data_IF_344085203592
#
_entry.id   IF_344085203592
#
_cell.length_a   1.000
_cell.length_b   1.000
_cell.length_c   1.000
_cell.angle_alpha   90.00
_cell.angle_beta   90.00
_cell.angle_gamma   90.00
#
_symmetry.space_group_name_H-M   'P 1'
#
loop_
_entity.id
_entity.type
_entity.pdbx_description
1 polymer ?
#
# COMPACT_ATOMS: atom_id res chain seq x y z
N UNK A 1 22.51 15.09 5.59
CA UNK A 1 22.58 13.88 4.59
C UNK A 1 21.12 13.10 3.61
N UNK A 2 20.59 12.69 2.97
CA UNK A 2 19.44 12.47 2.21
C UNK A 2 19.44 11.01 2.75
N UNK A 3 20.75 10.37 2.46
CA UNK A 3 20.64 9.16 2.48
C UNK A 3 21.72 8.54 3.91
N UNK A 4 20.68 8.21 4.71
CA UNK A 4 20.94 7.73 6.43
C UNK A 4 21.05 5.97 6.11
N UNK A 5 21.94 5.56 7.20
CA UNK A 5 22.09 3.90 6.87
C UNK A 5 20.89 3.67 7.19
N UNK A 6 19.97 3.63 7.12
CA UNK A 6 18.62 3.33 7.72
C UNK A 6 17.94 3.51 6.13
N UNK A 7 18.01 4.33 5.30
CA UNK A 7 17.67 4.36 4.17
C UNK A 7 18.37 3.35 2.83
N UNK A 8 19.54 2.72 3.08
CA UNK A 8 20.40 2.03 2.48
C UNK A 8 19.58 0.67 2.28
N UNK A 9 19.00 0.29 3.02
CA UNK A 9 17.97 -1.29 3.33
C UNK A 9 16.83 -1.05 2.88
N UNK A 10 16.39 0.33 2.41
CA UNK A 10 14.94 0.31 1.72
C UNK A 10 15.79 0.50 0.44
N UNK A 11 16.53 1.72 -0.23
CA UNK A 11 17.58 1.45 -1.84
C UNK A 11 17.78 -0.18 -2.31
N UNK A 12 18.41 -0.78 -1.67
CA UNK A 12 18.81 -1.94 -1.77
C UNK A 12 17.73 -3.01 -1.73
N UNK A 13 16.83 -2.89 -0.92
CA UNK A 13 15.91 -3.87 -0.98
C UNK A 13 14.87 -3.51 -1.99
N UNK A 14 14.55 -2.41 -2.49
CA UNK A 14 13.80 -1.70 -3.62
C UNK A 14 14.62 -1.87 -4.97
N UNK A 15 15.98 -1.89 -4.77
CA UNK A 15 16.79 -2.15 -6.10
C UNK A 15 16.41 -3.76 -6.36
N UNK A 16 16.35 -4.58 -5.75
CA UNK A 16 16.37 -6.08 -5.60
C UNK A 16 14.88 -6.55 -6.10
N UNK A 17 13.91 -5.60 -5.65
CA UNK A 17 12.68 -6.46 -5.83
C UNK A 17 12.19 -5.84 -7.19
N UNK A 18 12.65 -4.65 -7.94
CA UNK A 18 12.88 -4.04 -9.27
C UNK A 18 13.49 -4.61 -10.32
N UNK A 19 14.72 -5.14 -9.84
CA UNK A 19 15.40 -6.22 -10.65
C UNK A 19 14.41 -7.52 -11.00
N UNK A 20 13.73 -8.00 -9.47
CA UNK A 20 12.82 -8.75 -9.47
C UNK A 20 11.85 -8.86 -10.63
N UNK A 21 11.22 -7.96 -10.27
CA UNK A 21 10.08 -7.59 -10.95
C UNK A 21 10.39 -7.42 -12.49
N UNK A 22 11.42 -6.54 -13.06
CA UNK A 22 11.98 -6.57 -14.48
C UNK A 22 12.20 -8.40 -15.05
N UNK A 23 12.50 -9.03 -14.25
CA UNK A 23 12.92 -10.60 -14.05
C UNK A 23 11.64 -11.08 -14.90
N UNK A 24 10.97 -10.97 -13.88
CA UNK A 24 9.17 -11.34 -13.89
C UNK A 24 8.43 -11.07 -14.95
N UNK A 25 8.28 -9.80 -15.39
CA UNK A 25 7.74 -9.17 -16.70
C UNK A 25 8.27 -10.13 -17.97
N UNK A 26 9.75 -10.06 -17.79
CA UNK A 26 10.35 -10.48 -19.03
C UNK A 26 10.64 -12.58 -19.13
N UNK A 27 9.90 -12.90 -18.27
CA UNK A 27 9.82 -14.47 -17.96
C UNK A 27 9.20 -14.37 -16.53
N UNK A 28 7.89 -15.32 -16.16
CA UNK A 28 7.44 -15.31 -15.09
C UNK A 28 8.09 -16.01 -14.10
N UNK A 29 8.19 -15.94 -12.76
CA UNK A 29 8.59 -16.08 -11.81
C UNK A 29 7.52 -16.40 -10.79
N UNK A 30 7.58 -17.83 -10.15
CA UNK A 30 6.59 -18.35 -9.50
C UNK A 30 6.50 -17.44 -8.22
N UNK A 31 5.01 -17.45 -7.91
CA UNK A 31 4.60 -16.66 -6.98
C UNK A 31 5.46 -16.78 -5.39
N UNK A 32 5.56 -17.72 -5.72
CA UNK A 32 6.59 -18.55 -4.04
C UNK A 32 7.39 -17.83 -4.18
N UNK A 33 8.36 -17.87 -5.17
CA UNK A 33 9.64 -16.87 -5.19
C UNK A 33 9.96 -15.67 -5.31
N UNK A 34 9.10 -15.34 -5.43
CA UNK A 34 8.26 -13.58 -5.74
C UNK A 34 8.22 -13.51 -3.76
N UNK A 35 7.49 -13.93 -3.56
CA UNK A 35 7.28 -14.05 -1.97
C UNK A 35 8.80 -13.94 -1.07
N UNK A 36 9.60 -14.82 -1.27
CA UNK A 36 11.03 -15.23 -1.09
C UNK A 36 11.72 -14.26 -1.14
N UNK A 37 11.62 -13.20 -2.26
CA UNK A 37 12.73 -12.22 -2.43
C UNK A 37 11.95 -11.37 -1.64
N UNK A 38 10.50 -10.92 -1.79
CA UNK A 38 9.85 -9.71 -0.73
C UNK A 38 10.57 -10.22 0.62
N UNK A 39 10.71 -11.28 1.30
CA UNK A 39 10.98 -11.47 2.93
C UNK A 39 12.40 -10.67 2.88
N UNK A 40 12.90 -11.52 1.99
CA UNK A 40 14.65 -10.64 2.07
C UNK A 40 14.85 -9.90 1.63
N UNK A 41 13.91 -8.60 0.82
CA UNK A 41 13.80 -7.12 0.84
C UNK A 41 13.53 -6.65 2.48
N UNK A 42 12.47 -6.79 2.59
CA UNK A 42 11.68 -6.83 4.28
C UNK A 42 12.98 -7.30 5.21
N UNK A 43 13.99 -8.02 4.87
CA UNK A 43 15.10 -8.52 5.96
C UNK A 43 15.78 -7.25 5.92
N UNK A 44 16.54 -6.97 4.57
CA UNK A 44 17.81 -5.67 4.42
C UNK A 44 17.18 -4.52 5.01
N UNK A 45 15.98 -4.30 5.09
CA UNK A 45 15.26 -2.96 5.79
C UNK A 45 15.45 -3.13 7.72
N UNK A 46 14.70 -4.25 8.14
CA UNK A 46 15.02 -5.02 9.30
C UNK A 46 16.18 -4.40 9.49
N UNK A 47 17.51 -4.93 9.30
CA UNK A 47 18.86 -4.65 9.64
C UNK A 47 19.17 -3.73 9.58
N UNK A 48 18.46 -2.67 8.91
CA UNK A 48 18.95 -0.56 8.51
C UNK A 48 18.51 -0.38 9.92
N UNK A 49 17.70 -1.02 10.79
CA UNK A 49 17.84 -0.19 12.22
C UNK A 49 16.16 0.05 12.86
N UNK A 50 15.27 0.21 11.36
CA UNK A 50 13.89 0.24 12.37
C UNK A 50 12.59 -1.02 11.59
N UNK A 51 12.42 -1.12 12.85
CA UNK A 51 11.09 -2.21 13.07
C UNK A 51 9.61 -1.21 13.64
N UNK A 52 8.74 -1.96 13.50
CA UNK A 52 7.11 -1.65 13.70
C UNK A 52 7.36 -1.71 15.16
N UNK A 53 7.38 -0.75 16.46
CA UNK A 53 7.22 -1.02 17.80
C UNK A 53 6.24 -1.45 18.09
N UNK A 54 5.15 -2.16 17.99
CA UNK A 54 3.63 -2.63 18.63
C UNK A 54 3.77 -2.72 19.71
N UNK A 55 4.64 -4.17 20.05
CA UNK A 55 5.03 -4.61 21.55
C UNK A 55 5.93 -3.94 22.37
N UNK A 56 6.28 -4.25 23.62
CA UNK A 56 7.61 -4.09 24.33
C UNK A 56 8.38 -4.96 23.98
N UNK A 57 9.45 -4.20 24.47
CA UNK A 57 10.85 -4.95 23.97
C UNK A 57 10.99 -6.54 24.84
N UNK A 58 11.45 -7.00 24.25
CA UNK A 58 11.68 -8.56 24.91
C UNK A 58 11.16 -9.72 23.62
N UNK A 59 12.34 -10.68 24.05
CA UNK A 59 12.05 -11.75 23.01
C UNK A 59 10.24 -12.11 22.07
N UNK A 60 9.59 -11.95 23.30
CA UNK A 60 8.55 -12.59 22.73
C UNK A 60 7.97 -11.16 21.85
N UNK A 61 7.65 -9.39 22.27
CA UNK A 61 7.61 -8.68 21.77
C UNK A 61 8.40 -8.06 20.23
N UNK A 62 9.72 -8.27 20.57
CA UNK A 62 10.80 -8.41 19.04
C UNK A 62 10.38 -9.16 17.64
N UNK A 63 10.02 -10.55 18.32
CA UNK A 63 9.62 -11.74 17.56
C UNK A 63 8.32 -11.15 16.92
N UNK A 64 7.29 -10.34 17.92
CA UNK A 64 6.11 -9.86 17.48
C UNK A 64 6.14 -8.92 16.29
N UNK A 65 7.15 -7.62 17.14
CA UNK A 65 7.16 -6.50 16.30
C UNK A 65 8.20 -7.04 14.56
N UNK A 66 8.94 -8.12 14.59
CA UNK A 66 9.61 -8.69 12.95
C UNK A 66 8.39 -9.02 12.43
N UNK A 67 7.72 -9.99 12.76
CA UNK A 67 6.90 -10.64 12.19
C UNK A 67 5.77 -9.63 11.74
N UNK A 68 5.60 -8.97 12.48
CA UNK A 68 4.44 -7.37 11.45
C UNK A 68 4.99 -6.60 11.16
N UNK A 69 5.87 -6.52 11.11
CA UNK A 69 7.07 -5.42 9.99
C UNK A 69 7.01 -6.33 8.92
N UNK A 70 7.55 -7.68 8.66
CA UNK A 70 7.36 -8.10 7.61
C UNK A 70 6.20 -8.21 7.03
N UNK A 71 5.06 -8.87 7.82
CA UNK A 71 3.97 -8.63 7.16
C UNK A 71 3.21 -7.34 6.40
N UNK A 72 3.69 -6.42 7.27
CA UNK A 72 3.13 -4.84 6.69
C UNK A 72 4.04 -4.92 5.46
N UNK A 73 5.65 -5.24 5.10
CA UNK A 73 5.94 -4.87 3.99
C UNK A 73 5.74 -5.53 2.68
N UNK A 74 5.64 -6.62 2.81
CA UNK A 74 5.55 -8.14 2.04
C UNK A 74 3.65 -7.99 1.68
N UNK A 75 2.86 -7.43 2.86
CA UNK A 75 1.65 -7.34 2.10
C UNK A 75 1.28 -6.15 1.72
N UNK A 76 1.85 -5.16 2.01
CA UNK A 76 1.31 -3.31 1.05
C UNK A 76 2.33 -3.86 -0.82
N UNK A 77 3.27 -5.12 -0.51
CA UNK A 77 4.29 -4.65 -1.60
C UNK A 77 2.75 -5.31 -2.37
N UNK A 78 2.58 -6.56 -2.18
CA UNK A 78 1.60 -7.50 -2.91
C UNK A 78 0.27 -6.64 -3.13
N UNK A 79 0.20 -6.42 -2.53
CA UNK A 79 -1.64 -5.24 -2.18
C UNK A 79 -1.61 -4.58 -3.35
N UNK A 80 -0.27 -3.15 -3.76
CA UNK A 80 0.02 -2.58 -4.92
C UNK A 80 0.29 -3.65 -6.11
N UNK A 81 1.02 -4.55 -6.21
CA UNK A 81 0.86 -5.62 -7.43
C UNK A 81 -0.67 -5.61 -8.08
N UNK A 82 -1.21 -6.19 -6.83
CA UNK A 82 -2.74 -6.37 -6.97
C UNK A 82 -3.63 -5.65 -7.92
N UNK A 83 -3.18 -4.21 -7.49
CA UNK A 83 -3.84 -2.94 -7.63
C UNK A 83 -3.55 -2.57 -9.08
N UNK A 84 -2.50 -3.05 -9.91
CA UNK A 84 -1.68 -2.48 -10.55
C UNK A 84 -2.50 -3.09 -12.35
N UNK A 85 -4.30 -3.80 -11.83
CA UNK A 85 -4.85 -4.56 -12.50
C UNK A 85 -5.42 -3.75 -13.92
N UNK A 86 -6.23 -2.38 -13.70
CA UNK A 86 -6.61 -1.24 -14.21
C UNK A 86 -5.25 0.30 -14.26
N UNK A 87 -5.52 0.81 -15.70
CA UNK A 87 -4.53 1.39 -16.40
C UNK A 87 -4.43 3.18 -15.44
N UNK A 88 -3.34 3.58 -14.58
CA UNK A 88 -3.47 4.68 -13.51
C UNK A 88 -3.19 4.25 -12.65
N UNK A 89 -4.48 3.07 -11.96
CA UNK A 89 -4.69 3.17 -10.82
C UNK A 89 -3.21 2.89 -9.70
N UNK A 90 -2.61 2.48 -10.41
CA UNK A 90 -1.74 1.62 -8.74
C UNK A 90 -0.50 2.74 -9.05
N UNK A 91 -0.50 3.54 -9.91
CA UNK A 91 0.74 4.79 -9.77
C UNK A 91 -0.27 5.72 -9.40
N UNK A 92 -1.46 6.59 -9.74
CA UNK A 92 -1.63 6.92 -8.93
C UNK A 92 -2.09 7.09 -7.46
N UNK A 93 -2.52 5.64 -7.45
CA UNK A 93 -2.38 5.46 -5.98
C UNK A 93 -1.08 5.66 -5.16
N UNK A 94 0.08 5.48 -5.35
CA UNK A 94 0.74 5.88 -5.38
C UNK A 94 1.65 6.78 -5.20
N UNK A 95 1.43 7.84 -5.87
CA UNK A 95 1.28 9.02 -5.86
C UNK A 95 0.26 10.08 -4.70
N UNK A 96 -1.00 9.45 -4.28
CA UNK A 96 -1.40 9.84 -3.37
C UNK A 96 -1.26 9.53 -2.16
N UNK A 97 -0.71 8.11 -1.40
CA UNK A 97 -0.03 7.94 -0.29
C UNK A 97 1.53 8.41 0.14
N UNK A 98 2.40 8.35 -1.56
CA UNK A 98 3.59 9.09 -1.24
C UNK A 98 3.17 10.84 -0.87
N UNK A 99 2.22 11.48 -1.38
CA UNK A 99 1.76 12.86 -1.04
C UNK A 99 2.00 12.83 0.60
N UNK A 100 0.88 12.28 1.02
CA UNK A 100 0.09 12.40 2.34
C UNK A 100 1.39 11.95 3.38
N UNK A 101 1.85 10.74 3.33
CA UNK A 101 3.25 10.45 3.81
C UNK A 101 4.29 11.65 3.69
N UNK A 102 4.89 12.48 2.53
CA UNK A 102 5.33 13.18 2.42
C UNK A 102 5.44 14.08 3.34
N UNK A 103 3.69 14.86 3.28
CA UNK A 103 3.46 16.14 4.41
C UNK A 103 3.47 16.03 5.65
N UNK A 104 3.43 14.24 6.32
CA UNK A 104 3.99 13.54 7.61
C UNK A 104 5.21 13.54 8.07
N UNK A 105 5.69 13.25 6.96
CA UNK A 105 7.32 13.24 6.96
C UNK A 105 7.94 14.81 7.43
N UNK A 106 7.33 15.71 6.51
CA UNK A 106 8.18 17.45 6.87
C UNK A 106 7.91 17.64 8.26
N UNK A 107 6.00 17.43 8.09
CA UNK A 107 5.68 17.72 9.49
C UNK A 107 6.27 17.04 10.90
N UNK A 108 7.18 16.02 11.03
CA UNK A 108 7.84 15.49 11.99
C UNK A 108 9.00 15.56 12.03
N UNK A 109 9.76 16.29 11.08
CA UNK A 109 11.17 16.29 11.11
C UNK A 109 11.78 15.40 10.75
N UNK A 110 11.23 14.72 9.49
CA UNK A 110 11.98 13.24 9.17
C UNK A 110 11.90 14.24 7.50
N UNK A 111 12.72 15.05 6.91
CA UNK A 111 12.91 15.41 5.65
C UNK A 111 13.31 13.90 4.83
N UNK A 112 14.58 13.87 5.14
CA UNK A 112 14.86 12.48 4.28
C UNK A 112 13.36 11.04 3.45
N UNK A 113 12.80 10.89 4.44
CA UNK A 113 11.35 10.63 4.02
C UNK A 113 10.42 11.17 2.93
N UNK A 114 10.46 12.40 3.51
CA UNK A 114 9.84 13.51 2.70
C UNK A 114 10.36 13.62 1.27
N UNK A 115 11.84 13.69 1.32
CA UNK A 115 12.18 13.88 0.05
C UNK A 115 11.87 12.62 -1.16
N UNK A 116 11.84 11.17 0.22
CA UNK A 116 11.91 10.04 -0.89
C UNK A 116 10.48 10.05 -1.53
N UNK A 117 9.64 10.58 -0.19
CA UNK A 117 8.02 10.68 -1.09
C UNK A 117 8.15 11.71 -2.18
N UNK A 118 8.47 12.68 -2.43
CA UNK A 118 8.85 13.49 -3.68
C UNK A 118 9.02 12.95 -4.58
N UNK A 119 9.92 12.26 -4.96
CA UNK A 119 10.45 11.76 -6.29
C UNK A 119 10.02 10.73 -6.72
N UNK A 120 9.42 10.41 -5.39
CA UNK A 120 7.89 8.65 -6.01
C UNK A 120 6.53 9.76 -6.75
N UNK A 121 6.57 11.12 -6.00
CA UNK A 121 5.46 11.61 -6.87
C UNK A 121 6.02 12.13 -8.00
N UNK A 122 7.17 12.56 -7.99
CA UNK A 122 7.89 13.23 -9.53
C UNK A 122 7.85 12.15 -10.63
N UNK A 123 8.31 10.61 -10.05
CA UNK A 123 8.57 9.85 -10.99
C UNK A 123 6.59 9.36 -11.85
N UNK A 124 5.85 9.56 -10.54
CA UNK A 124 4.53 8.78 -10.92
C UNK A 124 3.83 9.76 -11.69
N UNK A 125 4.26 11.62 -11.25
CA UNK A 125 3.38 12.29 -12.15
C UNK A 125 4.13 11.98 -13.75
N UNK A 126 5.47 11.81 -13.97
CA UNK A 126 6.46 12.06 -14.78
C UNK A 126 5.55 10.60 -16.09
N UNK A 127 5.42 9.53 -15.47
CA UNK A 127 4.74 7.96 -15.97
C UNK A 127 3.30 8.62 -15.97
N UNK A 128 2.56 8.68 -15.27
CA UNK A 128 0.70 8.65 -15.27
C UNK A 128 0.37 9.20 -16.61
N UNK A 129 0.62 10.41 -17.34
CA UNK A 129 0.28 10.70 -18.30
C UNK A 129 0.39 9.59 -19.62
N UNK A 130 1.20 8.47 -19.38
CA UNK A 130 1.40 7.79 -20.34
C UNK A 130 0.47 6.67 -20.24
N UNK A 131 0.26 6.04 -18.97
CA UNK A 131 -0.43 5.00 -18.36
C UNK A 131 -1.65 5.74 -18.25
N UNK A 132 -2.45 6.42 -17.40
CA UNK A 132 -4.22 7.08 -17.24
C UNK A 132 -4.07 7.51 -18.41
N UNK A 133 -5.10 6.76 -19.44
CA UNK A 133 -5.41 7.05 -20.70
C UNK A 133 -7.44 7.32 -20.73
N UNK A 134 -7.88 7.84 -20.10
CA UNK A 134 -9.59 7.34 -20.35
C UNK A 134 -10.08 7.43 -21.33
N UNK A 135 -9.70 7.57 -22.66
CA UNK A 135 -10.04 7.95 -23.61
C UNK A 135 -9.40 6.84 -25.02
N UNK A 136 -8.50 6.11 -24.61
CA UNK A 136 -7.38 5.85 -24.93
C UNK A 136 -6.59 4.55 -24.89
N UNK A 137 -6.21 3.67 -25.07
CA UNK A 137 -5.61 2.39 -24.42
C UNK A 137 -3.85 3.40 -23.90
N UNK A 138 -3.46 2.57 -22.42
CA UNK A 138 -2.31 2.90 -22.09
C UNK A 138 -1.33 2.79 -23.35
N UNK A 139 0.06 3.20 -23.24
CA UNK A 139 1.09 3.48 -23.74
C UNK A 139 2.19 2.89 -23.76
N UNK A 140 2.51 2.54 -22.50
CA UNK A 140 3.45 1.81 -21.47
C UNK A 140 2.60 1.71 -20.15
N UNK A 141 2.85 0.35 -19.59
CA UNK A 141 2.61 -0.59 -18.02
C UNK A 141 3.35 -0.36 -17.08
N UNK A 142 3.13 -0.62 -16.04
CA UNK A 142 4.09 -0.27 -15.00
C UNK A 142 4.51 -1.57 -14.12
N UNK A 143 3.90 -2.47 -14.93
CA UNK A 143 4.05 -3.93 -14.60
C UNK A 143 4.73 -4.52 -13.54
N UNK A 144 4.99 -5.71 -12.97
CA UNK A 144 5.33 -5.93 -11.70
C UNK A 144 6.92 -5.47 -11.05
N UNK A 145 7.30 -5.08 -11.86
CA UNK A 145 8.51 -4.44 -11.85
C UNK A 145 8.07 -3.05 -11.60
N UNK A 146 7.52 -2.06 -12.10
CA UNK A 146 6.94 -0.77 -11.14
C UNK A 146 6.12 -1.44 -10.00
N UNK A 147 5.03 -1.77 -10.01
CA UNK A 147 3.98 -2.21 -8.89
C UNK A 147 5.03 -2.51 -7.92
N UNK A 148 5.29 -3.25 -7.77
CA UNK A 148 6.12 -4.43 -6.74
C UNK A 148 7.18 -3.09 -5.81
N UNK A 149 7.76 -2.50 -6.80
CA UNK A 149 8.89 -1.33 -6.62
C UNK A 149 8.24 -0.16 -5.43
N UNK A 150 7.54 0.42 -6.06
CA UNK A 150 6.34 1.14 -5.42
C UNK A 150 5.44 0.84 -3.77
N UNK A 151 5.06 -0.36 -4.18
CA UNK A 151 4.44 -1.19 -3.20
C UNK A 151 5.47 -1.48 -1.70
N UNK A 152 7.12 -1.83 -2.00
CA UNK A 152 7.66 -1.78 -1.33
C UNK A 152 8.02 -0.59 -0.95
N UNK A 153 8.64 0.34 -1.72
CA UNK A 153 9.55 1.68 -1.41
C UNK A 153 8.27 2.11 -0.22
N UNK A 154 7.20 2.12 -0.79
CA UNK A 154 6.01 3.16 0.15
C UNK A 154 5.84 2.33 1.50
N UNK A 155 5.90 1.01 1.90
CA UNK A 155 5.83 0.08 2.98
C UNK A 155 6.55 0.70 3.55
N UNK A 156 7.89 0.51 3.00
CA UNK A 156 8.84 0.46 4.23
C UNK A 156 9.05 2.15 4.37
N UNK A 157 8.80 3.32 3.83
CA UNK A 157 8.48 4.48 4.25
C UNK A 157 7.53 4.36 5.28
N UNK A 158 6.53 3.56 5.42
CA UNK A 158 5.36 3.57 6.38
C UNK A 158 5.92 2.98 8.47
N UNK A 159 7.04 1.79 7.11
CA UNK A 159 7.37 1.26 8.83
C UNK A 159 8.88 2.33 9.50
N UNK A 160 9.60 2.70 8.64
CA UNK A 160 10.65 4.06 9.18
C UNK A 160 10.19 5.35 9.23
N UNK A 161 8.92 5.71 8.99
CA UNK A 161 8.36 7.34 9.65
C UNK A 161 8.24 7.04 11.34
N UNK A 162 8.23 8.34 11.59
CA UNK A 162 7.98 8.45 12.92
C UNK A 162 6.55 9.30 12.76
N UNK A 163 4.61 8.70 12.52
CA UNK A 163 3.90 9.45 12.48
C UNK A 163 3.28 10.71 13.20
N UNK A 164 3.29 10.12 14.51
CA UNK A 164 3.09 11.11 15.52
C UNK A 164 4.40 11.54 17.07
N UNK A 165 4.09 12.36 17.55
CA UNK A 165 5.46 12.68 18.52
C UNK A 165 4.75 12.04 19.83
N UNK A 166 5.15 11.40 20.32
CA UNK A 166 4.37 11.08 21.76
C UNK A 166 3.61 9.97 21.99
N UNK A 167 2.41 9.90 20.73
CA UNK A 167 1.07 9.52 20.46
C UNK A 167 1.57 7.57 19.75
N UNK A 168 1.79 6.81 20.50
CA UNK A 168 2.07 5.70 19.77
C UNK A 168 0.61 4.81 19.08
N UNK A 169 -0.49 4.90 19.34
CA UNK A 169 -1.62 4.81 18.69
C UNK A 169 -1.95 5.77 17.51
N UNK A 170 -1.89 6.88 17.65
CA UNK A 170 -2.18 7.97 16.33
C UNK A 170 -0.56 7.52 14.86
N UNK A 171 -0.12 7.09 15.47
CA UNK A 171 1.61 6.85 14.66
C UNK A 171 1.19 5.51 14.50
N UNK A 172 0.75 4.67 14.61
CA UNK A 172 0.38 3.33 14.08
C UNK A 172 -1.03 3.93 13.17
N UNK A 173 -1.88 4.41 13.26
CA UNK A 173 -2.75 4.80 13.13
C UNK A 173 -3.22 5.45 11.39
N UNK A 174 -1.81 6.45 11.38
CA UNK A 174 -1.84 7.31 10.36
C UNK A 174 -1.35 6.52 9.27
N UNK A 175 -0.04 5.43 9.32
CA UNK A 175 0.01 4.77 8.21
C UNK A 175 -1.61 3.65 7.96
N UNK A 176 -1.96 3.59 8.49
CA UNK A 176 -3.13 2.66 8.09
C UNK A 176 -4.08 3.40 7.93
N UNK A 177 -4.41 4.66 7.81
CA UNK A 177 -5.47 5.39 6.97
C UNK A 177 -4.81 5.62 6.18
N UNK A 178 -3.68 5.87 5.68
CA UNK A 178 -3.31 6.36 4.22
C UNK A 178 -3.01 5.41 3.50
N UNK A 179 -2.89 4.23 3.84
CA UNK A 179 -2.89 2.58 3.02
C UNK A 179 -4.10 2.08 3.39
N UNK A 180 -5.61 2.67 3.35
CA UNK A 180 -6.61 1.79 4.18
C UNK A 180 -7.21 1.34 3.46
N UNK A 181 -7.08 2.11 2.00
CA UNK A 181 -7.83 1.26 0.95
C UNK A 181 -7.26 -0.07 0.58
N UNK A 182 -5.84 -0.19 0.21
CA UNK A 182 -5.22 -0.94 -0.10
C UNK A 182 -5.30 -2.15 0.58
N UNK A 183 -5.55 -1.52 2.09
CA UNK A 183 -5.40 -2.75 3.51
C UNK A 183 -7.06 -3.07 3.18
N UNK A 184 -8.23 -2.48 2.73
CA UNK A 184 -9.89 -2.66 3.21
C UNK A 184 -9.88 -4.00 1.74
N UNK A 185 -9.12 -3.70 0.70
CA UNK A 185 -9.45 -4.61 -0.26
C UNK A 185 -8.60 -6.12 -0.54
N UNK A 186 -6.95 -5.98 0.83
CA UNK A 186 -6.76 -7.01 0.89
C UNK A 186 -7.13 -7.99 2.01
N UNK A 187 -7.97 -7.25 2.86
CA UNK A 187 -8.73 -7.64 3.69
C UNK A 187 -9.78 -8.54 3.16
N UNK A 188 -10.73 -7.71 2.56
CA UNK A 188 -11.39 -8.17 2.29
C UNK A 188 -11.68 -9.14 0.94
N UNK A 189 -10.98 -9.38 0.46
CA UNK A 189 -10.87 -10.33 -1.04
C UNK A 189 -10.47 -11.41 -0.26
N UNK A 190 -9.42 -11.70 0.36
CA UNK A 190 -8.94 -12.42 1.27
C UNK A 190 -10.45 -13.44 2.41
N UNK A 191 -10.97 -12.72 2.93
CA UNK A 191 -12.04 -13.16 3.65
C UNK A 191 -12.76 -13.78 2.81
N UNK A 192 -13.34 -13.19 1.40
CA UNK A 192 -13.90 -13.92 0.72
C UNK A 192 -13.48 -15.01 0.00
N UNK A 193 -12.39 -14.45 -0.01
CA UNK A 193 -11.85 -16.27 -0.96
C UNK A 193 -11.87 -17.11 -0.15
N UNK A 194 -11.50 -16.95 0.96
CA UNK A 194 -11.73 -18.04 2.40
C UNK A 194 -13.12 -18.51 2.70
N UNK A 195 -14.15 -17.35 2.76
CA UNK A 195 -15.64 -17.57 2.77
C UNK A 195 -15.95 -18.55 2.33
N UNK A 196 -16.08 -18.42 0.76
CA UNK A 196 -16.26 -18.83 -0.27
C UNK A 196 -15.49 -20.46 -0.79
N UNK A 197 -14.76 -20.30 0.18
CA UNK A 197 -14.17 -21.88 0.06
C UNK A 197 -13.01 -21.65 -1.37
N UNK A 198 -12.34 -20.99 -1.89
CA UNK A 198 -12.19 -20.79 -3.35
C UNK A 198 -10.28 -21.11 -2.97
N UNK A 199 -9.86 -20.80 -1.59
CA UNK A 199 -8.49 -20.87 -1.09
C UNK A 199 -8.52 -21.21 0.40
N UNK A 200 -7.97 -22.65 0.50
CA UNK A 200 -7.52 -23.37 1.60
C UNK A 200 -6.22 -23.62 2.22
N UNK A 201 -5.37 -23.47 1.06
CA UNK A 201 -3.81 -23.10 1.49
C UNK A 201 -3.29 -22.05 1.00
N UNK A 202 -2.01 -22.11 1.72
CA UNK A 202 -1.09 -20.63 1.53
C UNK A 202 -0.34 -20.56 0.04
N UNK A 203 -0.33 -22.00 -0.69
CA UNK A 203 -0.36 -21.97 -1.82
C UNK A 203 -1.16 -21.27 -3.06
N UNK A 204 -2.33 -21.92 -2.87
CA UNK A 204 -3.18 -21.52 -3.34
C UNK A 204 -3.66 -20.19 -3.09
N UNK A 205 -3.67 -19.31 -2.29
CA UNK A 205 -3.80 -17.82 -1.83
C UNK A 205 -2.95 -17.37 -3.01
N UNK A 206 -1.69 -17.54 -2.96
CA UNK A 206 -0.61 -17.05 -3.43
C UNK A 206 -0.45 -17.11 -5.45
N UNK A 207 -1.29 -18.38 -5.25
CA UNK A 207 -1.53 -18.75 -7.23
C UNK A 207 -2.81 -18.81 -7.46
N UNK A 208 -3.70 -17.85 -6.76
CA UNK A 208 -5.05 -17.58 -6.97
C UNK A 208 -5.27 -16.09 -7.82
N UNK A 209 -5.41 -16.24 -8.87
CA UNK A 209 -5.58 -15.17 -10.35
C UNK A 209 -7.51 -14.62 -9.95
N UNK A 210 -8.13 -13.95 -9.84
CA UNK A 210 -9.16 -13.19 -9.79
C UNK A 210 -9.11 -11.96 -9.86
N UNK A 211 -10.47 -11.86 -10.56
CA UNK A 211 -11.14 -10.29 -11.01
C UNK A 211 -11.84 -9.76 -9.56
N UNK A 212 -11.32 -10.48 -8.48
CA UNK A 212 -12.24 -9.90 -6.90
C UNK A 212 -11.49 -8.88 -6.78
N UNK A 213 -11.10 -8.39 -6.84
CA UNK A 213 -10.55 -7.11 -6.11
C UNK A 213 -11.35 -5.87 -6.65
N UNK A 214 -11.38 -5.10 -5.59
CA UNK A 214 -11.99 -3.59 -5.34
C UNK A 214 -12.01 -2.74 -6.95
N UNK A 215 -11.31 -2.42 -7.89
CA UNK A 215 -11.03 -2.37 -8.83
C UNK A 215 -12.30 -2.78 -9.64
N UNK A 216 -12.35 -3.88 -9.77
CA UNK A 216 -12.94 -4.67 -10.77
C UNK A 216 -14.90 -4.61 -10.67
N UNK A 217 -14.62 -4.71 -9.21
CA UNK A 217 -16.31 -4.11 -8.20
C UNK A 217 -16.70 -3.07 -8.42
N UNK A 218 -16.04 -2.18 -8.24
CA UNK A 218 -16.37 -0.71 -8.44
C UNK A 218 -16.42 -0.47 -9.92
N UNK A 219 -15.94 -1.12 -10.84
CA UNK A 219 -15.86 -1.02 -11.84
C UNK A 219 -17.59 -1.55 -13.12
N UNK A 220 -17.66 -2.98 -12.35
CA UNK A 220 -19.03 -3.14 -12.36
C UNK A 220 -20.24 -2.35 -11.76
N UNK A 221 -20.04 -2.05 -10.72
CA UNK A 221 -20.72 -1.08 -10.07
C UNK A 221 -21.30 0.35 -10.48
N UNK A 222 -20.26 0.36 -11.12
CA UNK A 222 -19.92 2.20 -12.14
C UNK A 222 -20.32 2.39 -13.18
N UNK A 223 -20.04 0.64 -13.75
CA UNK A 223 -19.99 0.44 -15.49
C UNK A 223 -19.04 1.41 -16.16
N UNK A 224 -17.55 2.04 -15.46
CA UNK A 224 -16.49 2.51 -16.20
C UNK A 224 -15.45 2.13 -15.34
N UNK A 225 -14.56 1.88 -15.66
CA UNK A 225 -13.27 2.03 -15.48
C UNK A 225 -12.52 3.13 -15.07
N UNK A 226 -12.55 4.10 -15.75
CA UNK A 226 -12.22 5.50 -15.20
C UNK A 226 -13.08 5.96 -14.16
N UNK A 227 -14.19 5.41 -13.69
CA UNK A 227 -15.00 5.87 -12.60
C UNK A 227 -14.51 5.23 -11.53
N UNK A 228 -14.25 3.76 -11.30
CA UNK A 228 -13.73 3.10 -10.44
C UNK A 228 -12.39 3.39 -9.83
N UNK A 229 -11.33 4.03 -10.84
CA UNK A 229 -10.22 4.38 -10.77
C UNK A 229 -9.87 6.01 -9.94
N UNK A 230 -11.31 6.71 -10.38
CA UNK A 230 -11.31 8.22 -9.64
C UNK A 230 -11.95 8.16 -8.51
N UNK A 231 -13.04 7.17 -8.26
CA UNK A 231 -13.62 6.65 -7.27
C UNK A 231 -12.85 6.31 -5.81
N UNK A 232 -11.64 5.26 -6.65
CA UNK A 232 -10.61 4.85 -5.50
C UNK A 232 -9.61 6.23 -5.10
N UNK A 233 -9.58 7.13 -5.80
CA UNK A 233 -8.65 8.06 -5.63
C UNK A 233 -8.85 9.08 -4.77
N UNK A 234 -10.49 9.06 -4.89
CA UNK A 234 -11.30 10.38 -3.84
C UNK A 234 -11.43 9.62 -2.44
N UNK A 235 -11.79 8.31 -2.12
CA UNK A 235 -11.64 7.16 -1.27
C UNK A 235 -10.39 7.51 -0.63
N UNK A 236 -8.92 7.23 -1.09
CA UNK A 236 -7.31 7.24 -0.67
C UNK A 236 -7.18 8.46 -0.61
N UNK A 237 -7.78 9.86 -0.53
CA UNK A 237 -7.55 11.01 -0.56
C UNK A 237 -8.39 11.65 0.92
N UNK A 238 -9.85 11.00 0.79
CA UNK A 238 -10.50 10.97 2.20
C UNK A 238 -9.58 10.67 3.32
N UNK A 239 -9.21 9.58 3.02
CA UNK A 239 -8.47 8.79 4.24
C UNK A 239 -7.25 9.07 4.74
N UNK A 240 -6.69 9.44 3.60
CA UNK A 240 -5.58 10.17 3.62
C UNK A 240 -4.97 11.56 3.96
N UNK A 241 -6.32 12.27 4.16
CA UNK A 241 -6.71 13.40 4.69
C UNK A 241 -6.85 13.68 6.32
N UNK A 242 -7.91 12.45 6.82
CA UNK A 242 -8.09 11.40 8.32
C UNK A 242 -6.48 11.37 8.99
N UNK A 243 -5.89 10.48 7.88
CA UNK A 243 -4.60 10.22 8.38
C UNK A 243 -3.39 11.38 9.03
N UNK A 244 -3.25 12.65 8.21
CA UNK A 244 -3.00 13.90 8.21
C UNK A 244 -3.43 14.60 9.32
N UNK A 245 -5.08 14.88 9.75
CA UNK A 245 -5.27 15.28 10.81
C UNK A 245 -5.51 14.87 11.86
N UNK A 246 -5.19 13.46 12.40
CA UNK A 246 -5.20 12.39 13.53
C UNK A 246 -4.06 13.24 14.16
N UNK A 247 -2.95 13.38 13.37
CA UNK A 247 -2.01 13.50 14.28
C UNK A 247 -1.91 15.10 15.57
N UNK A 248 -3.12 16.02 15.16
CA UNK A 248 -3.33 16.99 15.51
C UNK A 248 -4.35 16.87 16.55
N UNK A 249 -5.42 15.80 15.95
CA UNK A 249 -6.63 15.71 16.73
C UNK A 249 -6.46 15.32 17.98
N UNK A 250 -7.74 15.62 19.05
CA UNK A 250 -7.88 15.51 20.25
C UNK A 250 -8.39 14.34 20.35
N UNK A 251 -8.57 13.54 21.29
CA UNK A 251 -9.17 11.97 20.89
C UNK A 251 -10.87 12.18 20.87
N UNK A 252 -11.53 13.05 20.75
CA UNK A 252 -12.83 13.25 20.56
C UNK A 252 -12.48 13.27 19.01
N UNK A 253 -11.78 14.27 18.49
CA UNK A 253 -11.65 14.40 16.59
C UNK A 253 -11.16 13.08 16.47
N UNK A 254 -10.32 12.48 16.82
CA UNK A 254 -9.95 11.04 16.22
C UNK A 254 -10.94 10.13 16.36
N UNK A 255 -12.02 10.05 17.06
CA UNK A 255 -13.21 8.93 17.41
C UNK A 255 -13.87 9.63 15.92
N UNK A 256 -14.16 11.06 15.68
CA UNK A 256 -14.65 11.13 14.46
C UNK A 256 -14.42 10.52 13.29
N UNK A 257 -12.52 10.64 13.18
CA UNK A 257 -11.87 10.55 12.07
C UNK A 257 -12.07 9.25 11.76
N UNK A 258 -12.52 8.01 12.90
CA UNK A 258 -12.16 6.70 13.07
C UNK A 258 -13.22 6.08 12.48
N UNK A 259 -14.40 6.83 12.64
CA UNK A 259 -15.84 6.73 12.54
C UNK A 259 -15.80 7.09 11.21
N UNK A 260 -15.85 8.14 10.72
CA UNK A 260 -15.69 8.84 9.12
C UNK A 260 -15.06 7.38 8.31
N UNK A 261 -13.83 6.80 8.44
CA UNK A 261 -13.32 5.97 7.66
C UNK A 261 -14.20 4.88 7.95
N UNK A 262 -14.73 4.46 8.44
CA UNK A 262 -15.66 2.90 9.24
C UNK A 262 -16.95 3.45 7.94
N UNK A 263 -17.23 4.76 7.81
CA UNK A 263 -18.29 4.89 7.31
C UNK A 263 -18.45 4.64 5.78
N UNK A 264 -16.89 5.11 5.39
CA UNK A 264 -16.56 5.08 3.93
C UNK A 264 -16.27 3.67 3.35
N UNK A 265 -15.81 3.20 4.30
CA UNK A 265 -15.83 1.34 4.62
C UNK A 265 -17.22 0.74 3.91
N UNK A 266 -17.97 0.99 5.05
CA UNK A 266 -19.12 0.73 4.93
C UNK A 266 -20.09 0.92 3.30
N UNK A 267 -19.87 2.07 3.21
CA UNK A 267 -20.36 3.18 2.29
C UNK A 267 -19.57 1.84 0.76
N UNK A 268 -18.52 1.35 0.76
CA UNK A 268 -17.82 0.93 -0.29
C UNK A 268 -18.73 -0.65 -0.38
N UNK A 269 -18.43 -1.17 0.82
CA UNK A 269 -18.89 -2.69 0.49
C UNK A 269 -20.43 -2.41 0.45
N UNK A 270 -21.11 -1.96 0.55
CA UNK A 270 -22.32 -1.64 -0.43
C UNK A 270 -22.80 -1.38 -1.49
N UNK A 271 -21.94 -0.54 -1.75
CA UNK A 271 -21.48 -0.19 -3.42
C UNK A 271 -21.28 -1.41 -4.16
N UNK A 272 -20.23 -2.11 -3.95
CA UNK A 272 -19.22 -3.63 -4.36
C UNK A 272 -20.46 -4.46 -4.45
N UNK A 273 -21.43 -4.89 -3.31
CA UNK A 273 -22.28 -5.65 -3.22
C UNK A 273 -23.82 -5.26 -4.39
N UNK A 274 -23.91 -4.11 -4.74
CA UNK A 274 -24.66 -3.93 -6.14
C UNK A 274 -23.87 -4.52 -7.32
N UNK A 275 -22.61 -4.32 -7.60
CA UNK A 275 -21.69 -4.63 -8.49
C UNK A 275 -21.70 -6.21 -8.92
N UNK A 276 -22.51 -7.42 -7.58
CA UNK A 276 -21.97 -8.33 -7.83
C UNK A 276 -23.60 -8.89 -8.17
N UNK A 277 -24.74 -8.36 -8.71
CA UNK A 277 -25.77 -8.95 -9.14
C UNK A 277 -25.93 -8.30 -10.71
N UNK A 278 -24.84 -8.20 -11.15
CA UNK A 278 -24.73 -8.21 -12.88
C UNK A 278 -23.88 -8.84 -12.97
#
# INVERSE_FOLDING_TARGET
>A
MIVTEGMLGVLAGGTLLLCIGIRDDLREIPATAKLGFQIVAAGMVIWSGKLLSVFPHGLVGDTVNVLLTVLWIVGITNAFNFFDGMDGLATGLAIIIAFFMGVVAFQTGQPALGWVAVALIGAGLGFLPYNFKPRAPATIFLGDAGSTFLGFTLACLAVKGNWADGKPIVSLSTPVLIFGILIYDMVHTTVERIYMGKVRTLKEYLEYVGKDHMHHRLERALGSRTDAVLMIFLLSIALGLAGVVLRSARTVDALFLLLQGTIIVVVVSILERRGRGT
#
